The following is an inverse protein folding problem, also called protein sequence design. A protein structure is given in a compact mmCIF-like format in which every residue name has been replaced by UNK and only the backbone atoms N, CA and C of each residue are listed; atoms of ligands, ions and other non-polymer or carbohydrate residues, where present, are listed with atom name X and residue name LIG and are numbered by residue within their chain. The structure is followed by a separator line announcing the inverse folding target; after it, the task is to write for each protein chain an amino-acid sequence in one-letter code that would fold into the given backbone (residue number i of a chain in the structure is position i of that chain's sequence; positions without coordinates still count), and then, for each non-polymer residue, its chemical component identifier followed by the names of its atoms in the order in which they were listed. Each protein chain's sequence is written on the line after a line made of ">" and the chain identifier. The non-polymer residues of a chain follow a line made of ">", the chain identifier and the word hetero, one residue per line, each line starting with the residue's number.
data_IF_679297761452
#
_entry.id   IF_679297761452
#
_cell.length_a   1.000
_cell.length_b   1.000
_cell.length_c   1.000
_cell.angle_alpha   90.00
_cell.angle_beta   90.00
_cell.angle_gamma   90.00
#
_symmetry.space_group_name_H-M   'P 1'
#
loop_
_entity.id
_entity.type
_entity.pdbx_description
1 polymer ?
#
# COMPACT_ATOMS: atom_id res chain seq x y z
N UNK A 1 -4.25 14.73 3.09
CA UNK A 1 -2.83 13.16 3.19
C UNK A 1 -3.78 12.17 3.92
N UNK A 2 -3.46 11.11 3.84
CA UNK A 2 -4.26 9.96 4.41
C UNK A 2 -3.62 9.69 6.14
N UNK A 3 -4.84 9.69 7.05
CA UNK A 3 -3.75 9.53 8.64
C UNK A 3 -2.85 8.17 8.81
N UNK A 4 -1.52 8.12 9.59
CA UNK A 4 -1.21 7.14 9.52
C UNK A 4 -2.13 5.83 10.20
N UNK A 5 -2.46 4.36 9.56
CA UNK A 5 -3.22 3.77 10.05
C UNK A 5 -4.07 3.63 9.59
N UNK A 6 -4.81 4.17 8.65
CA UNK A 6 -6.09 4.54 7.72
C UNK A 6 -5.84 3.30 6.97
N UNK A 7 -6.64 2.55 6.69
CA UNK A 7 -7.70 1.44 5.69
C UNK A 7 -8.00 1.82 4.62
N UNK A 8 -7.49 1.22 3.51
CA UNK A 8 -7.86 1.91 2.32
C UNK A 8 -8.40 0.68 1.24
N UNK A 9 -9.30 0.77 0.35
CA UNK A 9 -9.41 0.07 -0.59
C UNK A 9 -10.09 0.63 -1.68
N UNK A 10 -9.43 0.34 -2.54
CA UNK A 10 -9.47 1.12 -4.05
C UNK A 10 -9.77 -0.12 -5.56
N UNK A 11 -10.57 0.11 -5.65
CA UNK A 11 -10.69 -0.78 -6.96
C UNK A 11 -10.43 0.12 -8.16
N UNK A 12 -9.22 -0.54 -8.96
CA UNK A 12 -8.59 -0.38 -10.25
C UNK A 12 -8.88 -0.69 -11.64
N UNK A 13 -9.54 0.07 -12.35
CA UNK A 13 -9.63 -1.18 -13.30
C UNK A 13 -10.72 -0.26 -14.71
N UNK A 14 -10.75 -0.54 -15.84
CA UNK A 14 -11.53 0.19 -16.81
C UNK A 14 -13.07 -0.51 -16.88
N UNK A 15 -13.56 -1.34 -15.98
CA UNK A 15 -14.70 -1.72 -15.61
C UNK A 15 -14.65 -2.80 -14.28
N UNK A 16 -15.88 -2.97 -13.60
CA UNK A 16 -15.88 -4.20 -12.43
C UNK A 16 -15.41 -6.13 -12.63
N UNK A 17 -15.27 -5.92 -13.49
CA UNK A 17 -15.00 -7.25 -14.27
C UNK A 17 -13.65 -7.78 -14.28
N UNK A 18 -12.77 -6.43 -14.80
CA UNK A 18 -10.79 -5.78 -14.88
C UNK A 18 -10.28 -5.47 -13.97
N UNK A 19 -11.46 -4.78 -13.01
CA UNK A 19 -10.71 -4.27 -11.28
C UNK A 19 -9.91 -5.12 -10.40
N UNK A 20 -8.70 -4.78 -10.18
CA UNK A 20 -7.62 -4.52 -9.50
C UNK A 20 -8.17 -4.47 -8.03
N UNK A 21 -7.94 -4.82 -7.14
CA UNK A 21 -8.39 -4.72 -5.39
C UNK A 21 -7.38 -4.11 -4.87
N UNK A 22 -6.70 -2.75 -4.71
CA UNK A 22 -5.58 -2.00 -3.95
C UNK A 22 -5.60 -1.46 -2.74
N UNK A 23 -5.69 -2.74 -1.76
CA UNK A 23 -6.03 -2.45 -0.41
C UNK A 23 -4.48 -2.00 0.18
N UNK A 24 -4.56 -1.18 1.17
CA UNK A 24 -3.45 -0.35 1.80
C UNK A 24 -3.85 0.10 3.01
N UNK A 25 -2.18 -0.25 4.14
CA UNK A 25 -1.99 1.34 5.19
C UNK A 25 -1.90 2.45 4.91
N UNK A 26 -2.29 3.46 4.95
CA UNK A 26 -1.56 4.53 5.35
C UNK A 26 -0.68 5.13 5.73
N UNK A 27 0.77 5.17 5.45
CA UNK A 27 1.87 4.97 6.64
C UNK A 27 2.97 6.51 5.85
N UNK A 28 2.19 7.93 5.48
CA UNK A 28 2.81 9.27 5.20
C UNK A 28 4.55 9.18 5.67
N UNK A 29 5.00 9.53 4.64
CA UNK A 29 6.54 9.68 5.16
C UNK A 29 7.61 8.52 5.74
N UNK A 30 6.92 7.76 5.83
CA UNK A 30 7.87 6.31 6.33
C UNK A 30 7.94 5.70 5.07
N UNK A 31 9.36 4.83 5.57
CA UNK A 31 10.14 3.56 4.40
C UNK A 31 9.74 2.77 5.30
N UNK A 32 10.44 1.48 4.36
CA UNK A 32 10.48 0.13 4.61
C UNK A 32 10.92 -0.15 6.24
N UNK A 33 11.85 0.01 6.09
CA UNK A 33 13.24 0.18 7.61
C UNK A 33 12.36 0.77 8.97
N UNK A 34 11.15 1.68 8.42
CA UNK A 34 10.51 2.37 9.78
C UNK A 34 9.36 1.57 10.20
N UNK A 35 9.12 0.34 9.73
CA UNK A 35 8.05 -0.52 9.85
C UNK A 35 8.04 -2.17 9.35
N UNK A 36 9.85 -2.07 9.91
CA UNK A 36 10.21 -3.34 9.49
C UNK A 36 9.43 -4.60 7.96
N UNK A 37 9.10 -3.51 6.76
CA UNK A 37 8.67 -4.20 5.85
C UNK A 37 9.35 -4.01 4.23
N UNK A 38 9.53 -4.75 3.35
CA UNK A 38 10.11 -4.14 2.23
C UNK A 38 9.57 -3.39 1.66
N UNK A 39 10.30 -2.66 0.65
CA UNK A 39 9.96 -1.71 -0.32
C UNK A 39 9.65 -1.85 -1.72
N UNK A 40 9.67 -3.37 -1.83
CA UNK A 40 9.56 -4.51 -3.15
C UNK A 40 8.67 -5.20 -2.86
N UNK A 41 7.63 -5.15 -4.08
CA UNK A 41 6.22 -5.69 -4.28
C UNK A 41 6.85 -7.55 -4.11
N UNK A 42 7.81 -7.70 -5.22
CA UNK A 42 8.14 -9.39 -4.98
C UNK A 42 8.72 -9.77 -4.12
N UNK A 43 8.80 -9.09 -2.84
CA UNK A 43 9.47 -9.55 -1.35
C UNK A 43 8.28 -10.91 -0.62
N UNK A 44 6.85 -11.23 -1.61
CA UNK A 44 6.36 -12.21 -1.15
C UNK A 44 5.42 -12.42 -0.01
N UNK A 45 5.32 -10.39 0.17
CA UNK A 45 4.25 -10.42 1.44
C UNK A 45 3.47 -8.98 1.42
N UNK A 46 3.38 -8.28 2.69
CA UNK A 46 2.84 -6.83 2.38
C UNK A 46 4.07 -5.65 2.37
N UNK A 47 4.32 -4.97 1.55
CA UNK A 47 5.08 -4.24 1.13
C UNK A 47 5.15 -2.54 1.28
N UNK A 48 6.40 -1.54 1.92
CA UNK A 48 5.99 -0.62 1.22
C UNK A 48 6.09 0.44 0.26
N UNK A 49 5.18 0.72 -0.46
CA UNK A 49 4.86 1.50 -1.82
C UNK A 49 5.16 2.98 -1.24
N UNK A 50 5.55 3.69 -2.62
CA UNK A 50 6.20 4.78 -2.31
C UNK A 50 6.77 5.53 -1.21
N UNK A 51 7.84 4.64 -0.91
CA UNK A 51 8.96 4.60 0.58
C UNK A 51 8.85 6.51 0.56
N UNK A 52 9.15 6.65 2.13
CA UNK A 52 9.04 8.27 2.11
C UNK A 52 8.43 8.99 1.62
N UNK A 53 7.88 8.90 0.61
CA UNK A 53 6.43 10.07 -0.07
C UNK A 53 5.38 9.97 1.35
N UNK A 54 5.14 11.45 1.16
CA UNK A 54 3.26 11.51 1.37
C UNK A 54 2.30 10.61 1.42
N UNK A 55 2.60 10.04 0.48
CA UNK A 55 1.69 8.84 -0.53
C UNK A 55 2.29 7.70 0.16
N UNK A 56 3.34 7.76 1.16
CA UNK A 56 3.81 6.24 1.08
C UNK A 56 2.71 5.38 2.06
N UNK A 57 2.38 4.23 1.77
CA UNK A 57 1.45 3.07 2.35
C UNK A 57 1.87 1.23 2.33
N UNK A 58 1.38 0.70 3.11
CA UNK A 58 1.85 -0.79 3.34
C UNK A 58 0.62 -1.25 2.47
N UNK A 59 1.46 -2.18 1.70
CA UNK A 59 0.28 -2.66 0.34
C UNK A 59 -0.19 -4.53 1.39
N UNK A 60 -1.38 -4.57 0.72
CA UNK A 60 -1.95 -5.77 1.77
C UNK A 60 -2.51 -6.59 -0.22
N UNK A 61 -1.39 -7.28 -0.57
CA UNK A 61 -2.14 -8.30 -1.26
C UNK A 61 -2.77 -9.47 -0.62
N UNK A 62 -3.84 -9.89 -1.59
CA UNK A 62 -5.04 -10.68 -1.47
C UNK A 62 -6.00 -10.44 -0.20
N UNK A 63 -6.08 -9.45 -0.12
CA UNK A 63 -7.42 -8.36 0.87
C UNK A 63 -7.67 -7.76 -0.28
#
# INVERSE_FOLDING_TARGET
>A
MSEVGSIWYKFWGNSEATAVRHSFIAVPNLRGKDVSLPEVRDAGGSWVMFAGTSEAHIMLPGL
#
